data_IF_193086287279
#
_entry.id   IF_193086287279
#
_cell.length_a   1.000
_cell.length_b   1.000
_cell.length_c   1.000
_cell.angle_alpha   90.00
_cell.angle_beta   90.00
_cell.angle_gamma   90.00
#
_symmetry.space_group_name_H-M   'P 1'
#
loop_
_entity.id
_entity.type
_entity.pdbx_description
1 polymer ?
#
# COMPACT_ATOMS: atom_id res chain seq x y z
N UNK A 1 11.21 -22.99 -15.69
CA UNK A 1 11.61 -21.87 -14.55
C UNK A 1 10.42 -21.01 -13.93
N UNK A 2 10.49 -21.56 -12.74
CA UNK A 2 9.59 -20.59 -11.66
C UNK A 2 9.60 -18.80 -12.07
N UNK A 3 9.02 -18.15 -12.27
CA UNK A 3 9.48 -16.66 -12.41
C UNK A 3 9.32 -16.03 -10.90
N UNK A 4 10.58 -15.71 -10.50
CA UNK A 4 10.54 -14.96 -9.19
C UNK A 4 9.50 -13.85 -9.12
N UNK A 5 8.99 -13.56 -8.21
CA UNK A 5 7.94 -12.23 -7.93
C UNK A 5 8.77 -10.85 -7.14
N UNK A 6 8.54 -10.28 -7.26
CA UNK A 6 9.07 -9.03 -6.16
C UNK A 6 7.93 -8.17 -6.45
N UNK A 7 7.95 -7.33 -4.97
CA UNK A 7 6.64 -6.36 -4.61
C UNK A 7 7.77 -5.11 -5.18
N UNK A 8 6.52 -4.40 -5.48
CA UNK A 8 7.26 -2.78 -6.14
C UNK A 8 6.74 -2.36 -4.92
N UNK A 9 8.01 -1.40 -4.56
CA UNK A 9 8.33 -0.78 -3.30
C UNK A 9 7.42 -0.09 -2.92
N UNK A 10 6.79 0.88 -4.14
CA UNK A 10 5.84 2.04 -4.22
C UNK A 10 4.80 1.80 -4.68
N UNK A 11 4.14 0.86 -5.22
CA UNK A 11 2.48 0.33 -5.31
C UNK A 11 2.10 -0.61 -4.37
N UNK A 12 3.12 -1.74 -3.74
CA UNK A 12 2.92 -2.90 -3.19
C UNK A 12 2.58 -4.10 -4.17
N UNK A 13 2.64 -3.79 -5.82
CA UNK A 13 2.36 -5.02 -6.83
C UNK A 13 2.94 -5.53 -6.29
N UNK A 14 2.58 -6.73 -6.66
CA UNK A 14 3.49 -8.19 -7.31
C UNK A 14 3.64 -8.19 -8.31
N UNK A 15 4.89 -8.08 -9.21
CA UNK A 15 5.48 -8.00 -10.52
C UNK A 15 6.82 -9.13 -10.32
N UNK A 16 6.64 -9.43 -12.09
CA UNK A 16 7.77 -10.21 -12.29
C UNK A 16 8.88 -9.46 -12.30
N UNK A 17 10.17 -10.51 -11.53
CA UNK A 17 11.14 -9.77 -11.51
C UNK A 17 11.86 -9.51 -12.35
N UNK A 18 12.02 -10.31 -13.69
CA UNK A 18 12.68 -9.58 -14.97
C UNK A 18 12.04 -8.39 -15.42
N UNK A 19 11.20 -7.38 -15.26
CA UNK A 19 10.83 -6.35 -15.44
C UNK A 19 11.64 -5.15 -14.93
N UNK A 20 12.06 -4.55 -15.91
CA UNK A 20 12.70 -3.03 -15.31
C UNK A 20 12.04 -2.42 -14.93
N UNK A 21 10.32 -2.41 -14.83
CA UNK A 21 9.67 -1.02 -14.40
C UNK A 21 8.25 -1.90 -13.97
N UNK A 22 7.65 -1.76 -13.04
CA UNK A 22 6.13 -2.09 -12.82
C UNK A 22 5.22 -1.53 -13.67
N UNK A 23 4.39 -2.81 -13.80
CA UNK A 23 3.65 -2.27 -15.20
C UNK A 23 2.48 -1.76 -14.68
N UNK A 24 2.24 -1.70 -13.28
CA UNK A 24 0.78 -0.77 -12.48
C UNK A 24 1.20 0.72 -12.11
N UNK A 25 2.55 0.74 -11.89
CA UNK A 25 3.08 2.37 -11.13
C UNK A 25 4.00 2.96 -12.18
N UNK A 26 5.05 1.91 -12.98
CA UNK A 26 5.94 2.38 -13.97
C UNK A 26 7.04 2.55 -13.48
N UNK A 27 7.04 2.69 -11.85
CA UNK A 27 8.02 2.12 -10.70
C UNK A 27 9.53 1.43 -11.20
N UNK A 28 10.54 1.90 -11.20
CA UNK A 28 11.57 1.26 -11.27
C UNK A 28 11.80 -0.08 -10.49
N UNK A 29 11.86 -1.35 -10.84
CA UNK A 29 11.93 -2.50 -10.13
C UNK A 29 13.32 -3.16 -9.78
N UNK A 30 14.35 -2.47 -8.62
CA UNK A 30 15.46 -3.00 -8.20
C UNK A 30 15.23 -4.20 -7.83
N UNK A 31 15.56 -5.38 -8.59
CA UNK A 31 16.16 -6.93 -7.52
C UNK A 31 17.13 -6.08 -6.93
N UNK A 32 17.86 -5.93 -6.00
CA UNK A 32 19.15 -5.65 -5.13
C UNK A 32 20.09 -7.25 -5.48
N UNK A 33 21.05 -6.66 -6.75
CA UNK A 33 21.81 -8.01 -6.87
C UNK A 33 22.56 -7.87 -5.52
N UNK A 34 22.17 -8.93 -4.80
CA UNK A 34 23.06 -8.97 -3.51
C UNK A 34 24.15 -9.67 -3.75
N UNK A 35 24.92 -8.63 -3.68
CA UNK A 35 26.80 -9.46 -3.88
C UNK A 35 26.63 -10.71 -2.79
N UNK A 36 26.16 -12.16 -2.82
CA UNK A 36 26.72 -12.83 -1.68
C UNK A 36 27.68 -12.82 -0.75
N UNK A 37 28.73 -12.25 -1.49
CA UNK A 37 29.93 -11.93 -0.23
C UNK A 37 29.76 -10.11 0.52
N UNK A 38 29.05 -9.38 0.06
CA UNK A 38 28.71 -8.40 0.69
C UNK A 38 27.21 -8.52 1.93
N UNK A 39 26.22 -10.08 1.76
CA UNK A 39 25.70 -10.63 2.57
C UNK A 39 26.54 -11.42 3.92
N UNK A 40 27.11 -11.83 3.18
CA UNK A 40 28.24 -12.79 4.08
C UNK A 40 29.12 -11.54 5.19
N UNK A 41 29.47 -10.59 4.69
CA UNK A 41 30.33 -9.59 5.19
C UNK A 41 29.30 -9.35 6.75
N UNK A 42 28.20 -9.06 6.26
CA UNK A 42 27.00 -8.13 7.01
C UNK A 42 26.71 -9.40 7.93
N UNK A 43 26.66 -11.12 8.01
CA UNK A 43 26.38 -11.37 8.88
C UNK A 43 27.37 -11.90 9.73
N UNK A 44 28.42 -11.86 9.55
CA UNK A 44 30.27 -12.17 10.47
C UNK A 44 30.01 -10.82 11.56
N UNK A 45 30.16 -9.56 10.79
CA UNK A 45 29.66 -8.28 11.70
C UNK A 45 28.73 -8.13 12.33
N UNK A 46 27.26 -9.02 12.37
CA UNK A 46 26.32 -8.57 13.31
C UNK A 46 26.95 -9.81 14.26
N UNK A 47 27.04 -11.01 14.04
CA UNK A 47 27.96 -11.90 14.60
C UNK A 47 29.33 -11.31 15.78
N UNK A 48 30.23 -10.34 14.95
CA UNK A 48 30.97 -9.87 16.54
C UNK A 48 30.28 -8.87 17.31
N UNK A 49 29.39 -8.05 16.83
CA UNK A 49 28.45 -7.34 17.80
C UNK A 49 27.85 -7.47 18.58
N UNK A 50 27.39 -9.02 18.81
CA UNK A 50 26.40 -9.84 19.36
C UNK A 50 27.04 -10.69 20.43
N UNK A 51 28.14 -10.34 20.68
CA UNK A 51 29.11 -10.84 21.95
C UNK A 51 29.71 -9.85 22.80
N UNK A 52 29.59 -9.26 22.57
CA UNK A 52 30.10 -7.81 23.52
C UNK A 52 29.95 -7.19 24.48
N UNK A 53 28.59 -6.93 24.35
CA UNK A 53 27.64 -5.83 24.98
C UNK A 53 26.25 -6.50 25.32
N UNK A 54 26.02 -7.38 25.73
CA UNK A 54 24.82 -7.94 26.59
C UNK A 54 24.86 -8.11 27.64
N UNK A 55 26.02 -8.06 28.70
CA UNK A 55 26.66 -8.75 30.18
C UNK A 55 26.58 -7.28 31.34
N UNK A 56 26.33 -6.28 31.30
CA UNK A 56 26.62 -4.95 32.18
C UNK A 56 26.29 -3.82 31.66
N UNK A 57 24.74 -3.77 32.18
CA UNK A 57 24.11 -2.33 32.60
C UNK A 57 22.64 -2.36 32.32
N UNK A 58 22.22 -3.08 33.13
CA UNK A 58 20.69 -2.81 33.75
C UNK A 58 21.15 -2.24 35.15
N UNK A 59 21.28 -1.07 34.63
CA UNK A 59 20.71 -0.38 36.70
C UNK A 59 21.16 1.19 36.34
N UNK A 60 20.02 2.02 36.80
CA UNK A 60 20.26 3.28 36.97
C UNK A 60 19.98 3.84 35.27
N UNK A 61 18.84 4.67 34.76
CA UNK A 61 17.97 5.53 35.96
C UNK A 61 16.62 5.95 35.86
N UNK A 62 15.85 5.62 37.14
CA UNK A 62 14.72 6.18 37.47
C UNK A 62 15.00 6.97 38.42
N UNK A 63 15.05 8.45 38.14
CA UNK A 63 14.18 9.26 39.22
C UNK A 63 15.23 10.53 38.40
N UNK A 64 13.85 11.37 37.70
CA UNK A 64 14.11 12.94 38.01
C UNK A 64 13.05 13.18 37.37
N UNK A 65 11.73 13.22 37.91
CA UNK A 65 10.51 14.30 37.47
C UNK A 65 10.44 15.23 38.01
N UNK A 66 10.36 16.22 37.62
CA UNK A 66 9.80 17.87 38.04
C UNK A 66 10.63 18.42 37.92
N UNK A 67 10.68 19.76 36.73
CA UNK A 67 10.65 21.27 37.02
C UNK A 67 10.77 21.42 35.54
N UNK A 68 10.30 21.56 34.40
CA UNK A 68 10.22 22.96 33.82
C UNK A 68 8.76 23.15 32.28
N UNK A 69 7.28 23.42 32.74
CA UNK A 69 6.60 24.10 31.80
C UNK A 69 7.39 25.74 31.82
N UNK A 70 6.50 26.35 30.75
CA UNK A 70 7.54 27.02 29.88
C UNK A 70 7.47 28.77 30.29
N UNK A 71 8.20 29.70 29.61
CA UNK A 71 7.75 31.27 29.70
C UNK A 71 7.07 31.60 27.98
N UNK A 72 6.23 32.22 27.85
CA UNK A 72 5.49 32.43 26.46
C UNK A 72 6.49 33.77 26.10
N UNK A 73 7.10 33.77 24.64
CA UNK A 73 6.96 35.16 24.07
C UNK A 73 6.28 35.83 24.11
N UNK A 74 6.79 37.18 23.62
CA UNK A 74 5.30 38.36 23.25
C UNK A 74 5.36 38.01 22.09
N UNK A 75 4.02 38.02 21.42
CA UNK A 75 3.48 38.10 20.33
C UNK A 75 4.74 38.87 19.25
N UNK A 76 4.67 38.56 18.42
CA UNK A 76 4.92 39.39 16.99
C UNK A 76 4.00 40.98 16.54
N UNK A 77 4.51 41.62 16.77
CA UNK A 77 3.95 43.20 16.20
C UNK A 77 3.10 42.55 14.62
N UNK A 78 2.08 43.44 14.77
CA UNK A 78 0.76 43.83 14.30
C UNK A 78 1.21 43.82 12.68
N UNK A 79 0.82 43.37 12.13
CA UNK A 79 1.15 43.59 10.33
C UNK A 79 0.87 45.51 9.81
N UNK A 80 1.66 45.75 9.52
CA UNK A 80 1.52 46.69 8.00
C UNK A 80 1.64 46.04 7.13
N UNK A 81 0.77 46.21 6.41
CA UNK A 81 0.64 45.66 4.67
C UNK A 81 1.45 46.33 3.98
N UNK A 82 2.33 45.21 3.62
CA UNK A 82 3.21 45.04 2.50
C UNK A 82 2.49 45.58 0.61
N UNK A 83 2.42 46.72 0.44
CA UNK A 83 1.95 47.33 -0.51
C UNK A 83 2.01 46.74 -1.98
N UNK A 84 3.15 45.53 -2.26
CA UNK A 84 3.57 44.91 -3.28
C UNK A 84 2.79 43.59 -3.24
N UNK A 85 1.99 43.00 -2.19
CA UNK A 85 1.51 42.07 -2.35
C UNK A 85 0.46 41.64 -3.12
N UNK A 86 -0.61 43.03 -2.86
CA UNK A 86 -2.16 43.09 -3.88
C UNK A 86 -1.41 43.23 -5.39
N UNK A 87 -0.15 43.53 -5.69
CA UNK A 87 0.01 43.78 -7.36
C UNK A 87 0.11 42.27 -8.06
N UNK A 88 0.70 41.28 -6.78
CA UNK A 88 0.73 39.73 -7.27
C UNK A 88 -0.30 39.30 -7.51
N UNK A 89 -1.61 39.56 -7.40
CA UNK A 89 -2.74 38.79 -6.87
C UNK A 89 -4.07 39.05 -8.76
N UNK A 90 -3.18 40.04 -8.95
CA UNK A 90 -4.25 40.86 -10.28
C UNK A 90 -3.08 40.64 -11.54
N UNK A 91 -2.00 39.57 -12.00
CA UNK A 91 -1.49 39.37 -13.28
C UNK A 91 -2.65 38.50 -13.27
N UNK A 92 -3.49 38.29 -14.64
CA UNK A 92 -4.04 37.33 -15.60
C UNK A 92 -2.75 35.72 -15.73
N UNK A 93 -3.58 35.40 -15.88
CA UNK A 93 -2.82 33.92 -16.19
C UNK A 93 -2.19 33.89 -17.48
N UNK A 94 -0.54 33.62 -17.90
CA UNK A 94 0.17 33.18 -19.08
C UNK A 94 -0.74 32.24 -19.94
N UNK A 95 -1.20 32.91 -21.39
CA UNK A 95 -1.86 31.42 -22.32
C UNK A 95 -0.60 30.68 -22.50
N UNK A 96 -1.29 29.88 -22.83
CA UNK A 96 -0.61 28.15 -22.89
C UNK A 96 0.18 28.46 -24.21
N UNK A 97 0.72 28.94 -25.06
CA UNK A 97 1.47 28.93 -26.27
C UNK A 97 2.99 29.31 -25.82
N UNK A 98 3.75 29.53 -24.69
CA UNK A 98 5.18 29.21 -24.52
C UNK A 98 5.31 28.89 -23.28
N UNK A 99 5.33 27.20 -23.08
CA UNK A 99 5.57 26.49 -22.71
C UNK A 99 7.31 26.22 -22.72
N UNK A 100 8.49 26.49 -22.17
CA UNK A 100 9.33 25.93 -22.44
C UNK A 100 9.74 24.36 -22.63
N UNK A 101 10.13 23.75 -23.25
CA UNK A 101 10.29 22.30 -23.44
C UNK A 101 10.28 21.54 -22.20
N UNK A 102 9.04 20.44 -22.12
CA UNK A 102 8.50 19.67 -20.96
C UNK A 102 9.96 19.13 -20.17
N UNK A 103 10.32 19.79 -18.92
CA UNK A 103 11.26 19.53 -18.23
C UNK A 103 11.13 17.54 -18.23
N UNK A 104 12.20 16.93 -18.75
CA UNK A 104 12.73 15.41 -19.17
C UNK A 104 11.75 14.89 -18.13
N UNK A 105 10.73 13.56 -17.87
CA UNK A 105 9.83 13.14 -16.94
C UNK A 105 10.73 12.53 -15.79
N UNK A 106 11.27 12.99 -14.99
CA UNK A 106 12.54 12.31 -13.92
C UNK A 106 11.67 11.10 -13.75
N UNK A 107 12.38 9.85 -13.72
CA UNK A 107 12.08 8.45 -13.88
C UNK A 107 11.70 8.57 -12.07
N UNK A 108 10.17 7.62 -12.22
CA UNK A 108 10.30 7.51 -10.59
C UNK A 108 10.73 6.60 -9.80
N UNK A 109 11.09 7.13 -9.05
CA UNK A 109 12.17 6.41 -8.50
C UNK A 109 13.84 6.27 -9.46
N UNK A 110 14.61 7.75 -9.02
CA UNK A 110 15.57 7.29 -9.00
C UNK A 110 16.17 6.04 -8.16
N UNK A 111 16.41 4.91 -8.33
CA UNK A 111 16.27 3.88 -7.08
C UNK A 111 18.01 3.77 -5.93
N UNK A 112 18.00 5.43 -6.47
CA UNK A 112 19.30 5.71 -5.75
C UNK A 112 19.36 7.01 -4.76
N UNK A 113 19.68 7.03 -3.49
CA UNK A 113 19.34 7.89 -2.83
C UNK A 113 19.79 7.75 -1.66
N UNK A 114 19.86 8.22 -0.63
CA UNK A 114 19.80 7.90 0.77
C UNK A 114 18.08 7.87 1.19
N UNK A 115 17.68 8.83 0.84
CA UNK A 115 16.04 8.15 1.59
C UNK A 115 15.73 6.99 0.85
N UNK A 116 15.91 6.18 -0.06
CA UNK A 116 14.99 5.47 -0.89
C UNK A 116 15.93 3.85 0.34
N UNK A 117 17.08 4.38 0.03
CA UNK A 117 17.77 3.15 0.53
C UNK A 117 17.47 2.83 2.17
N UNK A 118 17.37 4.17 2.74
CA UNK A 118 16.70 3.97 4.32
C UNK A 118 15.18 3.43 4.27
N UNK A 119 14.80 3.62 3.38
CA UNK A 119 13.52 3.26 3.41
C UNK A 119 13.36 1.34 3.47
N UNK A 120 14.17 0.98 2.18
CA UNK A 120 14.54 -0.76 2.35
C UNK A 120 14.77 -0.69 3.33
N UNK A 121 16.06 -0.30 3.59
CA UNK A 121 16.65 -0.78 5.40
C UNK A 121 15.43 -1.19 6.23
N UNK A 122 14.23 -0.01 6.10
CA UNK A 122 13.06 0.01 7.05
C UNK A 122 13.11 1.23 7.90
N UNK A 123 14.52 1.66 8.17
CA UNK A 123 15.31 3.28 8.78
C UNK A 123 13.97 4.47 8.17
N UNK A 124 12.72 4.16 8.99
CA UNK A 124 11.25 5.47 8.48
C UNK A 124 11.65 6.54 8.73
N UNK A 125 12.37 7.06 9.83
CA UNK A 125 12.69 8.20 10.14
C UNK A 125 13.91 8.92 9.31
N UNK A 126 15.20 7.69 9.10
CA UNK A 126 16.03 8.33 7.73
C UNK A 126 15.56 8.75 6.47
N UNK A 127 14.41 7.63 6.42
CA UNK A 127 13.94 8.11 4.79
C UNK A 127 12.79 9.48 4.80
N UNK A 128 12.41 9.63 6.29
CA UNK A 128 11.49 11.02 6.36
C UNK A 128 12.37 11.90 6.27
N UNK A 129 13.37 12.21 6.60
CA UNK A 129 14.44 13.56 6.78
C UNK A 129 15.26 13.36 5.90
N UNK A 130 15.03 12.71 4.71
CA UNK A 130 15.54 12.75 3.50
C UNK A 130 15.01 13.08 2.28
N UNK A 131 13.78 12.33 2.06
CA UNK A 131 12.37 13.17 1.78
C UNK A 131 12.34 14.51 2.00
N UNK A 132 11.87 15.10 2.77
CA UNK A 132 12.19 16.38 3.45
C UNK A 132 13.12 17.22 2.87
N UNK A 133 14.55 17.01 3.13
CA UNK A 133 15.87 17.72 2.30
C UNK A 133 16.04 17.67 1.18
N UNK A 134 15.11 16.41 0.14
CA UNK A 134 14.83 16.54 -0.67
C UNK A 134 13.99 17.33 -1.39
N UNK A 135 12.33 18.08 -0.61
CA UNK A 135 11.71 18.64 -0.70
C UNK A 135 11.81 20.11 -0.47
N UNK A 136 12.77 20.42 0.67
CA UNK A 136 12.83 21.69 0.54
C UNK A 136 14.40 21.87 -0.78
N UNK A 137 15.14 21.73 -1.34
CA UNK A 137 15.66 21.72 -2.07
C UNK A 137 14.72 21.52 -3.79
N UNK A 138 13.91 21.26 -4.14
CA UNK A 138 12.65 21.15 -4.83
C UNK A 138 11.37 21.12 -4.36
N UNK A 139 10.56 22.03 -3.65
CA UNK A 139 9.41 21.65 -3.58
C UNK A 139 7.93 21.37 -4.39
N UNK A 140 8.44 21.30 -5.47
CA UNK A 140 7.40 20.74 -6.39
C UNK A 140 7.96 19.68 -7.22
N UNK A 141 8.52 18.76 -6.60
CA UNK A 141 8.96 17.03 -6.95
C UNK A 141 7.83 16.68 -6.19
N UNK A 142 6.99 15.94 -6.92
CA UNK A 142 5.38 15.42 -6.94
C UNK A 142 6.08 13.73 -6.41
N UNK A 143 7.00 13.01 -6.58
CA UNK A 143 7.57 12.13 -6.54
C UNK A 143 8.09 11.68 -4.92
N UNK A 144 9.08 12.81 -4.58
CA UNK A 144 9.66 13.07 -3.51
C UNK A 144 8.37 13.27 -2.55
N UNK A 145 7.21 13.71 -2.60
CA UNK A 145 5.89 13.89 -1.99
C UNK A 145 5.22 12.65 -1.71
N UNK A 146 5.40 12.23 -2.76
CA UNK A 146 4.33 10.43 -2.67
C UNK A 146 5.22 9.75 -2.05
N UNK A 147 6.47 9.80 -1.62
CA UNK A 147 7.47 8.79 -1.33
C UNK A 147 7.39 9.25 0.27
N UNK A 148 7.56 10.15 0.86
CA UNK A 148 7.57 10.66 2.06
C UNK A 148 5.91 10.45 2.76
N UNK A 149 5.07 11.00 1.74
CA UNK A 149 3.45 10.08 1.84
C UNK A 149 3.76 8.66 2.49
N UNK A 150 4.16 7.83 1.72
CA UNK A 150 4.30 6.66 2.03
C UNK A 150 4.69 5.96 3.77
N UNK A 151 5.94 6.95 3.25
CA UNK A 151 6.69 7.08 4.85
C UNK A 151 6.27 7.21 6.20
N UNK A 152 5.67 8.62 6.23
CA UNK A 152 4.27 8.94 7.06
C UNK A 152 3.83 8.11 7.28
N UNK A 153 2.86 7.24 6.48
CA UNK A 153 2.12 6.22 6.74
C UNK A 153 2.76 4.82 7.53
N UNK A 154 4.11 4.40 6.95
CA UNK A 154 4.67 3.55 7.58
C UNK A 154 5.22 4.15 9.54
N UNK A 155 5.05 5.21 9.68
CA UNK A 155 5.70 5.80 10.44
C UNK A 155 4.13 6.27 11.41
N UNK A 156 2.88 5.70 10.72
CA UNK A 156 1.65 5.80 11.80
C UNK A 156 0.92 7.35 11.40
N UNK A 157 1.35 7.81 10.79
CA UNK A 157 1.02 9.44 10.65
C UNK A 157 0.25 9.69 9.32
N UNK A 158 -0.60 8.99 9.06
CA UNK A 158 -1.14 9.14 8.14
C UNK A 158 -2.09 10.32 7.29
N UNK A 159 -2.61 10.72 8.57
CA UNK A 159 -3.23 12.25 8.03
C UNK A 159 -2.34 12.85 7.72
N UNK A 160 -0.99 13.18 7.91
CA UNK A 160 0.29 13.76 7.46
C UNK A 160 0.01 13.46 6.07
N UNK A 161 0.50 12.56 5.80
CA UNK A 161 0.72 12.02 4.57
C UNK A 161 -0.35 12.14 3.37
N UNK A 162 -1.42 12.11 3.57
CA UNK A 162 -2.79 12.75 3.02
C UNK A 162 -2.48 14.09 1.89
N UNK A 163 -2.00 15.13 2.71
CA UNK A 163 -1.63 16.25 2.26
C UNK A 163 -0.42 16.13 1.21
N UNK A 164 0.73 15.77 1.26
CA UNK A 164 1.77 15.13 0.66
C UNK A 164 1.03 14.49 -1.05
N UNK A 165 0.18 13.42 -0.39
CA UNK A 165 -0.51 12.70 -1.79
C UNK A 165 -1.27 13.95 -1.97
N UNK A 166 -2.03 14.31 -1.77
CA UNK A 166 -3.05 15.52 -2.66
C UNK A 166 -1.98 16.37 -3.48
N UNK A 167 -1.02 17.07 -2.92
CA UNK A 167 -0.41 17.91 -3.59
C UNK A 167 0.50 17.75 -4.99
N UNK A 168 0.92 16.22 -4.37
CA UNK A 168 1.56 14.87 -5.86
C UNK A 168 0.44 14.82 -6.70
N UNK A 169 -0.57 14.40 -6.45
CA UNK A 169 -2.15 14.19 -7.11
C UNK A 169 -2.71 15.45 -8.12
N UNK A 170 -2.02 16.43 -7.13
CA UNK A 170 -2.35 18.06 -8.35
C UNK A 170 -1.02 18.36 -9.31
N UNK A 171 0.21 18.47 -8.63
CA UNK A 171 0.85 18.80 -9.78
C UNK A 171 1.67 17.51 -11.08
N UNK A 172 1.06 16.26 -10.52
CA UNK A 172 0.39 15.18 -11.68
C UNK A 172 -0.62 14.34 -11.93
N UNK A 173 -1.55 14.57 -12.36
CA UNK A 173 -3.12 14.68 -11.89
C UNK A 173 -3.31 13.39 -12.76
N UNK A 174 -2.55 12.82 -13.80
CA UNK A 174 -2.22 11.60 -14.87
C UNK A 174 -1.28 10.20 -14.01
N UNK A 175 -0.94 10.59 -12.83
CA UNK A 175 0.08 9.39 -12.17
C UNK A 175 -1.47 8.90 -11.27
N UNK A 176 -1.47 7.82 -12.16
CA UNK A 176 -2.34 6.62 -10.96
C UNK A 176 -1.91 6.43 -9.85
N UNK A 177 -0.65 6.20 -9.64
CA UNK A 177 0.12 6.20 -8.16
C UNK A 177 0.19 6.61 -6.73
N UNK A 178 -0.06 8.02 -7.40
CA UNK A 178 -0.66 9.28 -6.29
C UNK A 178 -2.04 9.45 -5.89
N UNK A 179 -3.15 9.04 -7.09
CA UNK A 179 -4.71 8.59 -6.69
C UNK A 179 -4.70 7.19 -5.95
N UNK A 180 -4.15 6.62 -6.21
CA UNK A 180 -4.28 4.98 -5.30
C UNK A 180 -3.54 4.87 -4.47
N UNK A 181 -2.96 6.03 -3.69
CA UNK A 181 -2.05 5.95 -2.54
C UNK A 181 -2.43 7.21 -1.85
N UNK A 182 -3.04 8.04 -2.27
CA UNK A 182 -4.09 8.61 -1.50
C UNK A 182 -5.42 8.61 -1.09
N UNK A 183 -6.25 7.04 -1.87
CA UNK A 183 -7.52 6.52 -1.59
C UNK A 183 -7.75 5.50 -0.38
N UNK A 184 -5.87 4.98 -0.60
CA UNK A 184 -5.72 3.78 0.20
C UNK A 184 -5.67 4.78 1.88
N UNK A 185 -4.59 5.53 1.42
CA UNK A 185 -4.60 6.23 3.02
C UNK A 185 -5.82 6.77 3.55
N UNK A 186 -6.76 7.02 2.62
CA UNK A 186 -8.28 7.98 3.14
C UNK A 186 -8.54 6.83 3.64
N UNK A 187 -8.89 5.22 2.94
CA UNK A 187 -9.42 4.35 3.44
C UNK A 187 -9.32 3.74 4.99
N UNK A 188 -7.63 4.07 5.37
CA UNK A 188 -6.73 3.63 6.22
C UNK A 188 -7.75 4.64 7.57
N UNK A 189 -8.15 5.58 7.27
CA UNK A 189 -8.68 6.66 8.45
C UNK A 189 -10.02 6.86 8.35
N UNK A 190 -10.62 5.78 7.50
CA UNK A 190 -12.28 5.73 7.22
C UNK A 190 -13.06 6.64 6.46
N UNK A 191 -12.36 7.39 5.33
CA UNK A 191 -13.24 8.56 5.00
C UNK A 191 -13.08 7.94 3.73
N UNK A 192 -14.15 7.27 3.81
CA UNK A 192 -14.94 6.61 2.99
C UNK A 192 -15.37 6.95 1.61
N UNK A 193 -15.72 8.37 1.49
CA UNK A 193 -16.31 9.24 0.23
C UNK A 193 -15.21 9.43 -0.34
N UNK A 194 -14.20 10.41 0.28
CA UNK A 194 -13.02 10.84 0.03
C UNK A 194 -12.83 9.32 -0.48
N UNK A 195 -12.22 8.48 -0.38
CA UNK A 195 -11.63 7.21 -0.60
C UNK A 195 -11.74 6.62 -2.29
N UNK A 196 -13.13 6.51 -2.04
CA UNK A 196 -14.33 6.52 -3.26
C UNK A 196 -13.40 7.11 -4.16
N UNK A 197 -14.17 8.28 -3.99
CA UNK A 197 -13.59 9.42 -5.15
C UNK A 197 -11.98 9.51 -5.92
N UNK A 198 -11.18 8.82 -4.75
CA UNK A 198 -9.87 9.07 -5.53
C UNK A 198 -9.56 7.51 -5.78
N UNK A 199 -10.15 6.61 -5.42
CA UNK A 199 -10.13 5.21 -5.78
C UNK A 199 -10.99 5.27 -7.52
N UNK A 200 -11.79 5.64 -7.51
CA UNK A 200 -12.60 5.99 -9.05
C UNK A 200 -11.52 6.41 -9.64
N UNK A 201 -10.73 7.78 -9.30
CA UNK A 201 -9.82 8.44 -10.14
C UNK A 201 -8.84 7.55 -10.51
N UNK A 202 -8.22 6.45 -9.54
CA UNK A 202 -7.04 5.85 -9.78
C UNK A 202 -7.72 4.79 -10.90
N UNK A 203 -8.67 4.31 -10.81
CA UNK A 203 -9.76 3.17 -12.05
C UNK A 203 -9.60 3.82 -13.65
N UNK A 204 -10.21 5.27 -13.72
CA UNK A 204 -9.82 5.62 -15.00
C UNK A 204 -8.48 5.93 -15.43
N UNK A 205 -7.50 5.99 -14.51
CA UNK A 205 -6.13 6.24 -14.83
C UNK A 205 -5.57 4.94 -15.08
N UNK A 206 -6.20 4.06 -14.63
CA UNK A 206 -5.47 2.15 -14.84
C UNK A 206 -6.29 1.67 -14.47
N UNK A 207 -7.77 1.36 -15.85
CA UNK A 207 -8.65 0.63 -15.63
C UNK A 207 -8.60 -1.21 -15.42
N UNK A 208 -7.39 -1.54 -15.75
CA UNK A 208 -7.17 -3.03 -15.98
C UNK A 208 -6.30 -3.62 -14.72
N UNK A 209 -6.23 -2.66 -13.80
CA UNK A 209 -6.03 -2.97 -12.24
C UNK A 209 -6.59 -3.70 -11.25
N UNK A 210 -6.76 -4.48 -11.40
CA UNK A 210 -7.79 -5.84 -10.45
C UNK A 210 -7.23 -5.28 -8.88
N UNK A 211 -6.32 -4.87 -8.49
CA UNK A 211 -6.30 -4.22 -7.22
C UNK A 211 -6.66 -2.96 -7.03
N UNK A 212 -6.62 -1.92 -7.91
CA UNK A 212 -7.29 -0.64 -7.56
C UNK A 212 -9.11 -1.07 -7.48
N UNK A 213 -9.28 -2.07 -8.08
CA UNK A 213 -11.34 -2.12 -8.67
C UNK A 213 -11.68 -2.86 -7.47
N UNK A 214 -10.54 -4.13 -6.34
CA UNK A 214 -10.75 -4.62 -5.94
C UNK A 214 -10.61 -3.53 -4.37
N UNK A 215 -9.70 -2.92 -4.32
CA UNK A 215 -10.01 -1.45 -3.14
C UNK A 215 -10.45 -0.94 -2.90
N UNK A 216 -11.46 -0.39 -4.49
CA UNK A 216 -12.83 0.38 -4.66
C UNK A 216 -14.08 -0.43 -3.54
N UNK A 217 -14.10 -1.66 -4.24
CA UNK A 217 -15.23 -2.64 -3.81
C UNK A 217 -14.91 -2.67 -2.27
N UNK A 218 -13.89 -3.20 -1.90
CA UNK A 218 -13.56 -2.72 -0.30
C UNK A 218 -13.97 -2.42 0.28
N UNK A 219 -13.44 -0.58 -0.12
CA UNK A 219 -14.02 0.78 0.57
C UNK A 219 -15.65 0.87 0.93
N UNK A 220 -16.03 0.23 -0.61
CA UNK A 220 -17.64 0.80 -0.16
C UNK A 220 -17.86 -0.54 0.59
N UNK A 221 -17.90 -1.40 0.17
CA UNK A 221 -18.22 -2.86 1.14
C UNK A 221 -18.22 -2.26 2.72
N UNK A 222 -16.96 -1.80 3.12
CA UNK A 222 -16.98 -0.71 4.34
C UNK A 222 -17.39 0.33 4.92
N UNK A 223 -17.56 1.36 4.19
CA UNK A 223 -18.27 2.48 3.90
C UNK A 223 -20.39 1.58 4.12
N UNK A 224 -20.61 0.22 3.41
CA UNK A 224 -22.15 0.04 4.12
C UNK A 224 -22.66 -0.04 2.98
N UNK A 225 -21.85 0.52 1.39
CA UNK A 225 -22.64 0.65 0.28
C UNK A 225 -22.43 -0.75 -0.47
N UNK A 226 -22.81 -2.05 0.20
CA UNK A 226 -22.85 -3.39 -0.53
C UNK A 226 -23.27 -3.64 -2.04
N UNK A 227 -24.25 -2.52 -2.18
CA UNK A 227 -24.77 -3.17 -3.44
C UNK A 227 -23.78 -2.46 -4.76
N UNK A 228 -23.11 -1.10 -4.11
CA UNK A 228 -22.06 -0.97 -5.24
C UNK A 228 -20.94 -1.41 -5.07
N UNK A 229 -20.41 -2.43 -4.17
CA UNK A 229 -19.21 -2.85 -4.19
C UNK A 229 -19.35 -4.28 -4.68
N UNK A 230 -20.42 -5.12 -4.58
CA UNK A 230 -20.38 -6.34 -5.49
C UNK A 230 -20.34 -6.34 -6.90
N UNK A 231 -20.65 -5.21 -7.98
CA UNK A 231 -20.22 -4.84 -9.58
C UNK A 231 -18.70 -5.20 -9.35
N UNK A 232 -18.17 -3.82 -8.42
CA UNK A 232 -16.82 -3.87 -8.66
C UNK A 232 -15.62 -4.99 -7.85
N UNK A 233 -16.51 -6.09 -7.38
CA UNK A 233 -16.08 -7.26 -6.67
C UNK A 233 -15.91 -8.04 -7.80
N UNK A 234 -17.04 -8.19 -8.91
CA UNK A 234 -17.05 -9.01 -10.03
C UNK A 234 -16.03 -8.57 -11.20
N UNK A 235 -16.15 -7.13 -11.33
CA UNK A 235 -14.74 -6.79 -12.24
C UNK A 235 -13.46 -6.93 -11.66
N UNK A 236 -13.42 -7.02 -10.13
CA UNK A 236 -11.82 -7.59 -9.67
C UNK A 236 -11.92 -8.96 -10.19
N UNK A 237 -12.34 -9.91 -9.81
CA UNK A 237 -12.16 -11.16 -10.41
C UNK A 237 -12.19 -11.55 -12.04
N UNK A 238 -13.22 -10.78 -12.60
CA UNK A 238 -12.37 -11.18 -14.27
C UNK A 238 -11.64 -10.38 -14.62
N UNK A 239 -10.47 -9.38 -13.76
CA UNK A 239 -9.25 -9.36 -13.95
C UNK A 239 -8.38 -10.16 -13.37
N UNK A 240 -8.63 -10.56 -12.03
CA UNK A 240 -7.76 -11.68 -11.65
C UNK A 240 -8.45 -12.92 -11.31
N UNK A 241 -9.15 -14.17 -12.27
CA UNK A 241 -9.94 -14.83 -11.59
C UNK A 241 -9.18 -16.30 -11.15
N UNK A 242 -8.31 -16.29 -11.22
CA UNK A 242 -7.37 -16.94 -9.84
C UNK A 242 -7.24 -16.74 -8.44
N UNK A 243 -7.29 -15.48 -7.91
CA UNK A 243 -7.43 -15.32 -7.24
C UNK A 243 -8.73 -15.60 -6.02
N UNK A 244 -9.00 -16.61 -5.62
CA UNK A 244 -9.55 -17.08 -4.58
C UNK A 244 -10.24 -16.13 -3.13
N UNK A 245 -10.08 -15.04 -3.05
CA UNK A 245 -9.79 -14.19 -2.13
C UNK A 245 -10.39 -12.88 -2.45
N UNK A 246 -10.99 -12.88 -3.74
CA UNK A 246 -12.00 -12.12 -4.34
C UNK A 246 -13.44 -12.35 -3.97
N UNK A 247 -13.68 -13.90 -4.49
CA UNK A 247 -14.74 -14.46 -4.34
C UNK A 247 -15.13 -14.37 -3.06
N UNK A 248 -14.13 -14.68 -1.97
CA UNK A 248 -15.08 -14.46 -0.60
C UNK A 248 -15.26 -13.06 -0.40
N UNK A 249 -14.30 -12.22 -0.36
CA UNK A 249 -14.79 -11.17 -0.37
C UNK A 249 -15.95 -10.58 -0.98
N UNK A 250 -16.18 -11.00 -2.36
CA UNK A 250 -17.69 -10.71 -2.87
C UNK A 250 -18.89 -11.56 -2.12
N UNK A 251 -18.88 -12.29 -1.77
CA UNK A 251 -19.40 -13.25 -1.04
C UNK A 251 -20.22 -12.76 0.40
N UNK A 252 -19.04 -11.90 1.01
CA UNK A 252 -19.39 -11.64 2.19
C UNK A 252 -20.27 -10.11 2.02
N UNK A 253 -20.01 -9.91 1.00
CA UNK A 253 -21.09 -8.28 0.63
C UNK A 253 -22.41 -8.89 0.28
N UNK A 254 -21.87 -9.74 -0.84
CA UNK A 254 -23.30 -10.24 -1.55
C UNK A 254 -24.54 -10.89 0.06
N UNK A 255 -24.11 -11.25 1.08
CA UNK A 255 -24.96 -11.74 2.44
C UNK A 255 -25.65 -10.72 2.47
N UNK A 256 -25.32 -9.47 2.62
CA UNK A 256 -26.13 -8.18 2.82
C UNK A 256 -26.79 -7.57 2.03
N UNK A 257 -27.23 -8.29 0.40
CA UNK A 257 -27.63 -7.92 -0.77
C UNK A 257 -28.41 -8.77 -1.11
N UNK A 258 -27.82 -10.38 -1.69
CA UNK A 258 -28.40 -11.41 -1.87
C UNK A 258 -27.68 -12.60 -1.28
N UNK A 259 -28.41 -13.40 -0.57
CA UNK A 259 -28.02 -14.52 0.19
C UNK A 259 -27.54 -15.87 -1.31
N UNK A 260 -28.71 -16.18 -2.03
CA UNK A 260 -28.43 -17.40 -2.17
C UNK A 260 -27.05 -16.97 -3.37
N UNK A 261 -26.81 -15.42 -3.96
CA UNK A 261 -25.60 -15.07 -4.70
C UNK A 261 -24.50 -15.29 -3.74
N UNK A 262 -24.42 -15.12 -2.90
CA UNK A 262 -23.88 -15.32 -1.40
C UNK A 262 -22.91 -16.68 -1.72
N UNK A 263 -23.88 -17.45 -1.53
CA UNK A 263 -23.61 -19.09 -1.26
C UNK A 263 -22.85 -19.39 -2.63
N UNK A 264 -23.52 -19.33 -3.60
CA UNK A 264 -22.39 -19.20 -4.96
C UNK A 264 -21.29 -19.03 -5.17
N UNK A 265 -21.05 -17.75 -4.11
CA UNK A 265 -19.36 -16.99 -4.53
C UNK A 265 -19.06 -18.02 -3.40
N UNK A 266 -19.30 -18.16 -2.29
CA UNK A 266 -18.64 -19.34 -1.31
C UNK A 266 -18.50 -20.54 -2.22
N UNK A 267 -19.16 -21.31 -2.81
CA UNK A 267 -18.66 -22.35 -3.50
C UNK A 267 -17.82 -21.93 -4.28
N UNK A 268 -17.23 -21.03 -4.97
CA UNK A 268 -16.59 -20.90 -5.81
C UNK A 268 -15.35 -20.69 -4.96
N UNK A 269 -15.25 -19.93 -4.15
CA UNK A 269 -14.12 -19.60 -3.17
C UNK A 269 -13.64 -21.19 -2.73
N UNK A 270 -14.43 -22.53 -2.27
CA UNK A 270 -13.78 -23.18 -1.44
C UNK A 270 -13.43 -24.37 -2.91
N UNK A 271 -14.18 -24.26 -4.11
CA UNK A 271 -13.46 -24.80 -5.41
C UNK A 271 -12.15 -24.49 -5.91
N UNK A 272 -11.83 -23.08 -5.46
CA UNK A 272 -10.40 -22.68 -5.89
C UNK A 272 -9.30 -22.88 -4.41
N UNK A 273 -9.90 -22.95 -3.61
CA UNK A 273 -9.22 -22.80 -2.34
C UNK A 273 -9.41 -23.79 -1.43
N UNK A 274 -10.07 -25.25 -1.28
CA UNK A 274 -10.38 -26.36 -0.20
C UNK A 274 -10.16 -26.49 0.75
N UNK A 275 -8.90 -26.13 0.99
CA UNK A 275 -7.96 -26.79 2.17
C UNK A 275 -7.63 -25.56 2.68
N UNK A 276 -8.48 -23.83 2.55
CA UNK A 276 -7.85 -22.83 3.25
C UNK A 276 -8.24 -23.02 4.73
N UNK A 277 -7.51 -22.18 5.94
CA UNK A 277 -7.99 -22.39 6.62
C UNK A 277 -9.27 -21.98 7.87
N UNK A 278 -10.29 -21.46 6.55
CA UNK A 278 -11.03 -20.95 6.26
C UNK A 278 -12.21 -21.59 6.28
N UNK A 279 -12.09 -22.35 5.24
CA UNK A 279 -12.98 -23.50 4.63
C UNK A 279 -13.87 -23.97 5.26
N UNK A 280 -13.79 -24.68 6.43
CA UNK A 280 -14.84 -25.35 7.52
C UNK A 280 -15.74 -24.26 7.85
N UNK A 281 -15.36 -22.72 7.89
CA UNK A 281 -16.18 -21.68 8.39
C UNK A 281 -17.21 -21.49 7.25
N UNK A 282 -16.33 -21.46 6.50
CA UNK A 282 -17.49 -21.28 4.86
C UNK A 282 -18.31 -21.78 4.50
N UNK A 283 -17.59 -23.49 4.68
CA UNK A 283 -18.79 -24.72 4.75
C UNK A 283 -20.33 -24.30 5.01
N UNK A 284 -20.27 -24.28 6.66
CA UNK A 284 -21.02 -23.80 7.49
C UNK A 284 -21.96 -22.74 7.29
N UNK A 285 -20.97 -22.05 6.50
CA UNK A 285 -21.78 -20.19 6.41
C UNK A 285 -22.79 -20.12 5.14
N UNK A 286 -22.52 -21.03 4.18
CA UNK A 286 -22.35 -21.55 2.97
C UNK A 286 -23.93 -22.30 2.86
N UNK A 287 -24.43 -23.69 4.22
CA UNK A 287 -25.00 -24.18 4.55
C UNK A 287 -26.15 -23.45 5.04
N UNK A 288 -25.82 -22.58 5.90
CA UNK A 288 -26.71 -21.73 6.84
C UNK A 288 -27.25 -20.88 5.63
N UNK A 289 -26.98 -20.52 4.52
CA UNK A 289 -27.47 -19.73 3.62
C UNK A 289 -28.36 -20.36 2.68
N UNK A 290 -28.26 -21.66 2.33
CA UNK A 290 -29.14 -22.63 1.67
C UNK A 290 -29.95 -23.37 2.35
N UNK A 291 -29.82 -23.15 3.72
CA UNK A 291 -31.11 -23.81 4.79
C UNK A 291 -30.47 -25.31 4.62
N UNK A 292 -29.33 -25.93 3.76
CA UNK A 292 -28.84 -27.28 3.96
C UNK A 292 -28.02 -27.49 4.81
N UNK A 293 -27.83 -28.67 5.97
CA UNK A 293 -27.14 -29.20 6.84
C UNK A 293 -25.76 -29.31 6.68
N UNK A 294 -24.65 -28.86 7.30
CA UNK A 294 -23.20 -28.57 6.58
C UNK A 294 -22.91 -29.99 6.07
N UNK A 295 -22.01 -30.18 5.13
CA UNK A 295 -21.82 -31.67 4.55
C UNK A 295 -20.35 -31.49 5.11
N UNK A 296 -19.88 -32.67 5.63
CA UNK A 296 -18.61 -32.89 6.24
C UNK A 296 -17.87 -32.84 5.50
N UNK A 297 -16.49 -31.96 6.03
CA UNK A 297 -15.35 -31.96 4.99
C UNK A 297 -15.04 -33.31 4.58
N UNK A 298 -14.57 -32.84 2.94
CA UNK A 298 -13.71 -34.28 1.80
C UNK A 298 -12.69 -34.78 2.99
N UNK A 299 -12.42 -36.38 3.18
CA UNK A 299 -11.22 -37.22 3.43
C UNK A 299 -10.44 -36.27 2.72
N UNK A 300 -9.30 -36.66 3.94
CA UNK A 300 -7.85 -35.98 3.28
C UNK A 300 -7.84 -37.05 2.28
N UNK A 301 -7.75 -36.85 0.74
CA UNK A 301 -6.47 -37.69 0.29
C UNK A 301 -6.12 -39.06 0.31
N UNK A 302 -6.28 -40.25 0.65
CA UNK A 302 -5.55 -41.30 0.91
C UNK A 302 -4.21 -41.65 0.27
N UNK A 303 -3.25 -41.31 1.24
CA UNK A 303 -1.95 -41.74 0.48
C UNK A 303 -1.79 -42.47 -0.32
N UNK A 304 -0.67 -42.46 -1.57
CA UNK A 304 -0.93 -44.01 -2.10
C UNK A 304 -0.14 -44.61 -0.76
N UNK A 305 -0.43 -45.92 -0.97
CA UNK A 305 -0.20 -47.05 -0.39
C UNK A 305 1.29 -47.51 -1.16
N UNK A 306 2.60 -47.47 -0.03
CA UNK A 306 3.91 -47.74 -0.17
C UNK A 306 3.69 -49.05 -0.14
N UNK A 307 3.34 -49.67 -1.34
CA UNK A 307 3.42 -51.00 -1.67
C UNK A 307 4.88 -51.35 -1.03
N UNK A 308 4.21 -52.72 0.10
CA UNK A 308 5.67 -53.60 0.84
C UNK A 308 6.12 -54.87 -0.37
N UNK A 309 7.41 -54.24 -1.37
CA UNK A 309 7.98 -55.26 -1.79
C UNK A 309 8.61 -56.50 -0.88
N UNK A 310 8.04 -57.18 -0.65
CA UNK A 310 8.89 -58.47 -0.20
C UNK A 310 9.62 -59.13 -1.29
N UNK A 311 10.56 -59.51 -0.56
CA UNK A 311 11.58 -60.16 -0.60
C UNK A 311 11.46 -61.95 -0.53
N UNK A 312 11.90 -61.94 -2.03
CA UNK A 312 11.74 -63.49 -2.11
C UNK A 312 13.00 -63.55 -3.01
#
# INVERSE_FOLDING_TARGET
MKSTAVICPSCGAKVKAARERCPRCRAAIVIPVVDPRVAAARSRRMQQIGFGLLGTAVLAVATIWIVFVPRPGPPPASRLADPLAARRAARPAPKATDAPATPAVRPFMEPTGKAYEAYQAGDFDAARTHYEDALKKNPNDAEAMSNLGQVLVRLGKPQEAIAYFERAAALNPDRWAYAFNLARTQALLEQWDRSIGSYQRAQRLFPNDYATTFNLALTLHKSGNDAAAVPEYQKAIELNPQDASFRMALAISLERVNRTEAAAAYGEYLRLSPTAPDADKVRARMAELTGAQAAPAPAPAAAPAAGRGGLQ
#
